data_IF_192240027381
#
_entry.id   IF_192240027381
#
_cell.length_a   1.000
_cell.length_b   1.000
_cell.length_c   1.000
_cell.angle_alpha   90.00
_cell.angle_beta   90.00
_cell.angle_gamma   90.00
#
_symmetry.space_group_name_H-M   'P 1'
#
loop_
_entity.id
_entity.type
_entity.pdbx_description
1 polymer ?
#
# COMPACT_ATOMS: atom_id res chain seq x y z
N UNK A 1 -30.83 -6.33 11.26
CA UNK A 1 -30.22 -5.29 10.03
C UNK A 1 -30.67 -3.77 10.73
N UNK A 2 -30.15 -3.05 10.97
CA UNK A 2 -30.61 -1.61 11.73
C UNK A 2 -31.15 -1.32 10.13
N UNK A 3 -32.62 -0.51 10.16
CA UNK A 3 -33.41 0.30 9.47
C UNK A 3 -33.13 1.38 8.89
N UNK A 4 -31.82 1.78 8.57
CA UNK A 4 -31.21 3.32 8.22
C UNK A 4 -31.19 3.12 7.22
N UNK A 5 -30.97 3.83 6.01
CA UNK A 5 -30.68 4.18 4.61
C UNK A 5 -29.16 4.39 4.87
N UNK A 6 -28.43 4.02 3.70
CA UNK A 6 -27.23 4.56 4.04
C UNK A 6 -26.98 6.33 3.52
N UNK A 7 -28.24 6.55 2.98
CA UNK A 7 -28.18 7.63 2.70
C UNK A 7 -28.30 8.77 4.17
N UNK A 8 -29.57 8.74 5.03
CA UNK A 8 -29.70 8.88 6.69
C UNK A 8 -28.63 8.39 7.56
N UNK A 9 -27.85 7.71 7.38
CA UNK A 9 -26.69 7.61 8.24
C UNK A 9 -25.65 8.42 8.05
N UNK A 10 -25.21 8.89 6.50
CA UNK A 10 -24.26 9.59 6.21
C UNK A 10 -24.69 11.01 6.52
N UNK A 11 -26.02 11.46 6.35
CA UNK A 11 -26.08 12.48 7.07
C UNK A 11 -25.90 12.72 8.22
N UNK A 12 -26.58 11.81 9.14
CA UNK A 12 -26.54 12.06 10.77
C UNK A 12 -25.06 12.05 11.03
N UNK A 13 -24.03 10.68 10.33
CA UNK A 13 -22.85 11.38 10.97
C UNK A 13 -22.16 12.40 9.94
N UNK A 14 -22.86 13.48 9.39
CA UNK A 14 -22.29 14.72 8.80
C UNK A 14 -20.58 14.14 7.54
N UNK A 15 -20.71 12.81 7.26
CA UNK A 15 -20.07 12.44 6.36
C UNK A 15 -20.36 12.06 4.46
N UNK A 16 -19.70 13.16 3.77
CA UNK A 16 -19.83 12.56 2.25
C UNK A 16 -20.19 10.89 2.10
N UNK A 17 -20.65 10.92 1.05
CA UNK A 17 -21.60 9.68 0.83
C UNK A 17 -20.49 8.75 -0.17
N UNK A 18 -19.76 9.23 -0.95
CA UNK A 18 -18.44 9.14 -1.70
C UNK A 18 -17.41 8.45 -1.03
N UNK A 19 -17.26 9.19 -0.32
CA UNK A 19 -16.02 8.82 0.98
C UNK A 19 -16.41 7.35 1.62
N UNK A 20 -17.76 7.46 1.97
CA UNK A 20 -18.26 5.95 2.48
C UNK A 20 -18.02 4.68 1.32
N UNK A 21 -18.89 5.26 -0.01
CA UNK A 21 -18.52 3.98 -0.84
C UNK A 21 -17.20 4.07 -1.48
N UNK A 22 -16.21 4.99 -0.95
CA UNK A 22 -14.72 4.28 -1.72
C UNK A 22 -14.13 3.10 -1.21
N UNK A 23 -13.87 2.38 -2.13
CA UNK A 23 -13.82 1.13 -2.35
C UNK A 23 -12.03 1.20 -2.64
N UNK A 24 -10.97 0.83 -2.32
CA UNK A 24 -9.58 1.21 -2.99
C UNK A 24 -9.04 0.31 -4.05
N UNK A 25 -9.04 0.74 -5.25
CA UNK A 25 -8.80 0.00 -6.27
C UNK A 25 -7.16 -0.22 -6.35
N UNK A 26 -6.69 -0.87 -5.63
CA UNK A 26 -5.48 -0.76 -5.28
C UNK A 26 -4.94 -2.65 -5.95
N UNK A 27 -3.94 -2.24 -7.31
CA UNK A 27 -3.49 -3.83 -7.58
C UNK A 27 -2.90 -4.16 -6.20
N UNK A 28 -2.80 -5.89 -6.13
CA UNK A 28 -1.92 -6.18 -5.51
C UNK A 28 -0.58 -6.50 -5.77
N UNK A 29 0.00 -6.00 -4.66
CA UNK A 29 1.46 -5.71 -4.34
C UNK A 29 2.47 -7.12 -4.03
N UNK A 30 1.37 -8.02 -4.25
CA UNK A 30 2.41 -9.52 -3.95
C UNK A 30 3.42 -9.66 -4.68
N UNK A 31 3.92 -9.66 -5.94
CA UNK A 31 4.96 -9.48 -6.66
C UNK A 31 6.14 -8.49 -6.41
N UNK A 32 5.46 -7.74 -5.87
CA UNK A 32 6.87 -6.11 -5.32
C UNK A 32 7.17 -6.66 -3.88
N UNK A 33 6.71 -7.26 -2.99
CA UNK A 33 6.50 -7.88 -1.86
C UNK A 33 7.76 -8.58 -2.20
N UNK A 34 7.75 -9.89 -3.00
CA UNK A 34 8.79 -11.08 -3.13
C UNK A 34 10.11 -10.17 -3.85
N UNK A 35 10.04 -9.57 -4.53
CA UNK A 35 11.11 -9.35 -5.10
C UNK A 35 11.88 -7.93 -4.20
N UNK A 36 10.94 -7.37 -3.48
CA UNK A 36 11.47 -6.55 -2.50
C UNK A 36 12.78 -7.11 -0.94
N UNK A 37 11.68 -8.68 -0.95
CA UNK A 37 12.24 -9.52 0.36
C UNK A 37 13.67 -9.97 -0.57
N UNK A 38 13.77 -10.64 -1.64
CA UNK A 38 14.82 -11.08 -2.41
C UNK A 38 16.01 -10.56 -1.91
N UNK A 39 15.72 -8.71 -2.40
CA UNK A 39 16.30 -7.36 -2.36
C UNK A 39 17.27 -7.45 -0.81
N UNK A 40 15.96 -7.16 -0.06
CA UNK A 40 16.80 -7.58 1.57
C UNK A 40 17.28 -8.75 1.49
N UNK A 41 16.88 -10.14 1.40
CA UNK A 41 17.88 -11.02 1.88
C UNK A 41 18.71 -11.28 1.38
N UNK A 42 19.33 -10.60 0.12
CA UNK A 42 20.67 -10.62 -0.45
C UNK A 42 21.64 -9.60 -0.01
N UNK A 43 21.33 -8.17 0.84
CA UNK A 43 21.95 -7.43 1.60
C UNK A 43 21.02 -6.99 2.35
N UNK A 44 21.30 -7.75 3.54
CA UNK A 44 20.58 -7.34 4.85
C UNK A 44 20.80 -5.93 5.58
N UNK A 45 21.79 -5.34 5.51
CA UNK A 45 22.45 -3.88 5.94
C UNK A 45 21.43 -2.92 4.88
N UNK A 46 20.89 -3.06 4.13
CA UNK A 46 20.21 -2.39 2.79
C UNK A 46 19.04 -1.50 3.56
N UNK A 47 18.44 -0.62 3.79
CA UNK A 47 17.45 -0.08 3.87
C UNK A 47 16.71 0.55 2.94
N UNK A 48 15.20 0.83 2.86
CA UNK A 48 14.91 1.05 1.85
C UNK A 48 14.97 2.31 1.01
N UNK A 49 15.71 3.05 1.07
CA UNK A 49 16.65 3.53 -0.18
C UNK A 49 17.40 3.16 -1.32
N UNK A 50 18.23 2.11 -0.53
CA UNK A 50 19.05 1.08 -0.86
C UNK A 50 18.30 0.36 -2.53
N UNK A 51 17.37 -0.49 -1.30
CA UNK A 51 16.36 -1.30 -1.97
C UNK A 51 15.74 -0.98 -3.17
N UNK A 52 15.24 0.80 -3.11
CA UNK A 52 14.83 1.23 -4.01
C UNK A 52 15.52 1.37 -5.20
N UNK A 53 16.66 2.01 -5.22
CA UNK A 53 17.68 1.87 -6.38
C UNK A 53 18.10 0.02 -6.75
N UNK A 54 18.31 -0.79 -5.88
CA UNK A 54 18.09 -2.11 -6.59
C UNK A 54 16.90 -2.99 -7.83
N UNK A 55 15.76 -2.33 -6.91
CA UNK A 55 14.63 -2.64 -7.60
C UNK A 55 14.35 -1.85 -8.90
N UNK A 56 15.00 -0.55 -8.80
CA UNK A 56 14.73 0.34 -10.28
C UNK A 56 15.73 -0.42 -11.32
N UNK A 57 16.71 -0.90 -10.90
CA UNK A 57 17.72 -1.08 -11.89
C UNK A 57 17.25 -2.56 -12.17
N UNK A 58 16.25 -3.10 -11.66
CA UNK A 58 15.84 -4.73 -12.05
C UNK A 58 14.49 -4.07 -13.21
N UNK A 59 14.49 -3.14 -13.38
CA UNK A 59 12.94 -1.95 -13.96
C UNK A 59 11.68 -2.61 -13.76
N UNK A 60 12.02 -2.57 -11.58
CA UNK A 60 10.70 -2.26 -11.12
C UNK A 60 10.57 -1.22 -10.38
N UNK A 61 9.87 -0.06 -11.17
CA UNK A 61 9.67 0.92 -11.00
C UNK A 61 8.65 1.65 -10.16
N UNK A 62 8.79 1.94 -8.89
CA UNK A 62 7.81 2.56 -8.39
C UNK A 62 7.83 3.84 -7.43
N UNK A 63 6.78 4.21 -6.85
CA UNK A 63 7.32 5.49 -6.13
C UNK A 63 7.44 5.09 -4.22
N UNK A 64 8.52 6.14 -4.33
CA UNK A 64 9.71 6.05 -3.19
C UNK A 64 8.43 5.70 -1.47
N UNK A 65 7.08 6.37 -1.88
CA UNK A 65 6.00 6.43 -0.62
C UNK A 65 5.71 5.43 -0.58
N UNK A 66 5.39 4.12 -1.82
CA UNK A 66 4.76 3.14 -1.77
C UNK A 66 5.69 2.45 -1.26
N UNK A 67 7.35 1.93 -1.76
CA UNK A 67 7.99 0.94 -1.26
C UNK A 67 8.30 1.47 0.39
N UNK A 68 8.29 2.54 0.96
CA UNK A 68 8.63 2.56 2.32
C UNK A 68 7.22 2.12 2.64
N UNK A 69 6.04 2.01 2.57
CA UNK A 69 5.35 1.40 2.91
C UNK A 69 5.35 0.40 3.26
N UNK A 70 5.47 -0.35 2.12
CA UNK A 70 5.42 -1.51 1.77
C UNK A 70 6.90 -2.38 2.88
N UNK A 71 7.72 -1.61 2.59
CA UNK A 71 9.02 -2.11 3.30
C UNK A 71 8.51 -2.16 5.06
N UNK A 72 7.86 -1.29 5.33
CA UNK A 72 7.60 -1.22 7.01
C UNK A 72 6.23 -2.22 7.41
N UNK A 73 5.45 -2.79 6.51
CA UNK A 73 4.82 -3.66 6.39
C UNK A 73 5.30 -5.33 6.41
N UNK A 74 6.41 -5.31 6.01
CA UNK A 74 7.56 -6.51 5.67
C UNK A 74 8.40 -7.08 6.55
N UNK A 75 8.13 -5.68 7.56
CA UNK A 75 9.24 -5.45 8.78
C UNK A 75 10.65 -5.69 8.51
N UNK A 76 10.99 -5.16 6.84
CA UNK A 76 12.53 -4.91 6.63
C UNK A 76 13.57 -4.00 6.92
#
# INVERSE_FOLDING_TARGET
VHGVSQRRACQALRIDRSTVRYASRRPDDAPLREAMKAVAAERRRFGYRRIHVMLDRQGIVMNQKKLRRLYREEKL
#
